data_IF_268208720177
#
_entry.id   IF_268208720177
#
_cell.length_a   1.000
_cell.length_b   1.000
_cell.length_c   1.000
_cell.angle_alpha   90.00
_cell.angle_beta   90.00
_cell.angle_gamma   90.00
#
_symmetry.space_group_name_H-M   'P 1'
#
loop_
_entity.id
_entity.type
_entity.pdbx_description
1 polymer ?
#
# COMPACT_ATOMS: atom_id res chain seq x y z
N UNK A 1 27.36 -13.67 -41.28
CA UNK A 1 26.18 -14.31 -40.81
C UNK A 1 25.23 -13.63 -40.39
N UNK A 2 23.91 -13.74 -40.24
CA UNK A 2 23.03 -12.92 -39.89
C UNK A 2 22.81 -13.53 -38.12
N UNK A 3 23.67 -13.50 -37.41
CA UNK A 3 23.75 -13.94 -36.17
C UNK A 3 24.33 -13.21 -34.70
N UNK A 4 23.98 -12.96 -33.73
CA UNK A 4 24.06 -12.30 -32.66
C UNK A 4 24.88 -13.64 -31.81
N UNK A 5 26.05 -13.63 -30.91
CA UNK A 5 26.46 -13.95 -29.98
C UNK A 5 26.82 -13.38 -28.89
N UNK A 6 26.22 -13.97 -27.75
CA UNK A 6 26.51 -13.33 -26.19
C UNK A 6 27.68 -13.53 -26.04
N UNK A 7 28.69 -13.09 -25.69
CA UNK A 7 30.11 -12.95 -24.77
C UNK A 7 30.08 -12.70 -23.67
N UNK A 8 30.81 -13.91 -22.87
CA UNK A 8 30.76 -14.32 -21.15
C UNK A 8 31.96 -14.24 -20.89
N UNK A 9 32.14 -13.70 -19.80
CA UNK A 9 32.90 -13.90 -19.01
C UNK A 9 33.12 -15.36 -17.73
N UNK A 10 34.46 -16.02 -17.72
CA UNK A 10 34.19 -16.54 -16.73
C UNK A 10 35.61 -16.69 -15.62
N UNK A 11 35.75 -16.01 -14.57
CA UNK A 11 37.19 -16.09 -13.89
C UNK A 11 38.28 -15.07 -14.85
N UNK A 12 37.54 -14.36 -15.61
CA UNK A 12 38.91 -13.44 -16.59
C UNK A 12 38.68 -13.88 -18.66
N UNK A 13 38.37 -14.84 -18.49
CA UNK A 13 38.36 -15.30 -19.79
C UNK A 13 37.10 -15.17 -20.47
N UNK A 14 36.95 -14.62 -21.65
CA UNK A 14 35.93 -14.01 -22.69
C UNK A 14 35.51 -15.22 -23.77
N UNK A 15 34.60 -15.62 -23.42
CA UNK A 15 34.02 -16.51 -24.60
C UNK A 15 33.00 -16.34 -25.33
N UNK A 16 32.84 -16.75 -26.41
CA UNK A 16 31.79 -16.39 -27.34
C UNK A 16 31.04 -17.48 -27.34
N UNK A 17 29.69 -17.27 -26.81
CA UNK A 17 28.38 -18.49 -26.93
C UNK A 17 28.25 -18.89 -28.68
N UNK A 18 27.36 -20.01 -28.48
CA UNK A 18 26.42 -20.36 -29.40
C UNK A 18 25.86 -19.69 -29.92
N UNK A 19 26.10 -19.20 -31.52
CA UNK A 19 25.33 -17.95 -31.92
C UNK A 19 23.94 -18.50 -32.07
N UNK A 20 23.11 -17.48 -32.00
CA UNK A 20 21.57 -17.25 -31.99
C UNK A 20 21.41 -16.41 -33.75
N UNK A 21 20.72 -17.55 -34.41
CA UNK A 21 19.84 -16.79 -35.51
C UNK A 21 19.10 -15.82 -36.05
N UNK A 22 19.01 -14.59 -36.46
CA UNK A 22 18.71 -13.48 -36.77
C UNK A 22 18.21 -12.99 -38.04
N UNK A 23 17.06 -12.18 -38.17
CA UNK A 23 16.98 -11.59 -39.59
C UNK A 23 18.01 -10.99 -40.29
N UNK A 24 17.87 -10.76 -41.54
CA UNK A 24 18.78 -10.33 -42.17
C UNK A 24 19.67 -9.13 -41.91
N UNK A 25 20.83 -9.33 -42.45
CA UNK A 25 22.00 -8.02 -41.35
C UNK A 25 21.71 -7.32 -40.66
N UNK A 26 21.71 -8.56 -39.20
CA UNK A 26 22.04 -7.43 -37.95
C UNK A 26 22.72 -6.21 -37.98
N UNK A 27 22.18 -5.24 -37.46
CA UNK A 27 22.71 -3.88 -37.66
C UNK A 27 22.83 -3.14 -36.45
N UNK A 28 21.87 -3.00 -35.42
CA UNK A 28 22.19 -2.70 -33.76
C UNK A 28 21.03 -3.46 -33.20
N UNK A 29 21.44 -3.49 -31.42
CA UNK A 29 20.87 -4.11 -30.84
C UNK A 29 21.15 -3.44 -29.34
N UNK A 30 19.91 -3.44 -28.68
CA UNK A 30 19.38 -2.86 -27.35
C UNK A 30 18.82 -4.07 -26.05
N UNK A 31 18.80 -3.65 -24.85
CA UNK A 31 18.19 -4.72 -23.99
C UNK A 31 17.34 -4.04 -23.48
N UNK A 32 16.13 -5.11 -23.53
CA UNK A 32 14.86 -4.72 -22.85
C UNK A 32 14.82 -4.47 -21.25
N UNK A 33 14.15 -4.10 -20.84
CA UNK A 33 14.58 -3.88 -19.45
C UNK A 33 13.63 -5.18 -18.44
N UNK A 34 13.15 -6.06 -19.30
CA UNK A 34 12.83 -7.54 -19.22
C UNK A 34 14.11 -8.60 -18.88
N UNK A 35 15.68 -7.86 -19.79
CA UNK A 35 16.27 -8.68 -20.17
C UNK A 35 16.46 -9.43 -21.14
N UNK A 36 15.65 -8.92 -22.29
CA UNK A 36 15.47 -9.55 -23.42
C UNK A 36 16.49 -8.77 -24.45
N UNK A 37 17.23 -9.26 -25.56
CA UNK A 37 17.69 -8.53 -26.52
C UNK A 37 17.04 -8.15 -27.77
N UNK A 38 16.87 -7.06 -28.10
CA UNK A 38 16.12 -6.42 -29.17
C UNK A 38 17.08 -6.27 -30.41
N UNK A 39 17.47 -6.41 -31.25
CA UNK A 39 17.98 -6.62 -32.98
C UNK A 39 17.37 -6.30 -34.28
N UNK A 40 17.64 -4.93 -34.66
CA UNK A 40 17.43 -4.51 -36.09
C UNK A 40 18.28 -5.09 -36.95
N UNK A 41 17.40 -5.70 -38.25
CA UNK A 41 17.58 -6.73 -39.18
C UNK A 41 17.22 -5.86 -40.44
N UNK A 42 18.41 -4.95 -40.98
CA UNK A 42 18.58 -4.13 -41.93
C UNK A 42 18.05 -4.52 -43.08
N UNK A 43 18.37 -5.31 -43.74
CA UNK A 43 17.74 -5.99 -45.14
C UNK A 43 16.32 -6.59 -44.96
N UNK A 44 16.44 -7.20 -43.86
CA UNK A 44 14.72 -8.26 -43.95
C UNK A 44 13.81 -6.90 -43.62
N UNK A 45 14.15 -5.43 -42.94
CA UNK A 45 13.47 -4.75 -42.21
C UNK A 45 12.20 -5.15 -41.62
N UNK A 46 13.11 -5.72 -40.43
CA UNK A 46 12.53 -6.41 -39.61
C UNK A 46 13.01 -6.18 -37.71
N UNK A 47 12.58 -6.03 -36.63
CA UNK A 47 13.18 -6.03 -35.26
C UNK A 47 13.11 -7.55 -35.06
N UNK A 48 13.85 -8.02 -34.22
CA UNK A 48 13.73 -9.42 -33.59
C UNK A 48 13.92 -8.86 -31.90
N UNK A 49 13.07 -9.63 -31.00
CA UNK A 49 13.39 -10.18 -29.78
C UNK A 49 14.19 -11.46 -29.42
N UNK A 50 15.37 -10.80 -28.88
CA UNK A 50 15.69 -12.83 -27.95
C UNK A 50 15.35 -12.90 -26.80
N UNK A 51 14.92 -13.89 -26.04
CA UNK A 51 14.29 -13.98 -24.59
C UNK A 51 15.57 -15.02 -24.21
N UNK A 52 15.24 -14.96 -23.07
CA UNK A 52 16.08 -15.92 -22.19
C UNK A 52 15.00 -17.06 -21.26
N UNK A 53 14.61 -18.09 -21.42
CA UNK A 53 13.97 -18.50 -20.57
C UNK A 53 14.90 -19.84 -20.14
N UNK A 54 14.91 -19.64 -18.73
CA UNK A 54 15.50 -20.64 -18.07
C UNK A 54 17.13 -21.30 -18.53
N UNK A 55 17.82 -19.93 -18.78
CA UNK A 55 19.14 -20.22 -19.34
C UNK A 55 19.36 -20.21 -20.86
N UNK A 56 18.07 -20.50 -21.82
CA UNK A 56 18.17 -21.03 -23.05
C UNK A 56 17.67 -19.17 -23.31
N UNK A 57 19.12 -18.83 -24.23
CA UNK A 57 18.58 -17.96 -25.42
C UNK A 57 17.77 -18.36 -26.73
N UNK A 58 16.49 -17.91 -27.28
CA UNK A 58 15.56 -18.25 -28.40
C UNK A 58 15.60 -16.71 -29.15
N UNK A 59 15.36 -16.70 -30.42
CA UNK A 59 14.39 -15.87 -30.84
C UNK A 59 13.61 -15.67 -31.12
N UNK A 60 12.38 -14.92 -31.08
CA UNK A 60 10.98 -14.71 -31.24
C UNK A 60 10.39 -14.76 -32.78
N UNK A 61 9.37 -14.47 -32.96
CA UNK A 61 9.09 -14.08 -34.20
C UNK A 61 9.32 -12.73 -35.03
N UNK A 62 9.61 -12.65 -35.98
CA UNK A 62 10.23 -11.22 -36.80
C UNK A 62 9.13 -10.35 -36.72
N UNK A 63 9.48 -8.92 -36.44
CA UNK A 63 8.41 -8.07 -36.50
C UNK A 63 8.45 -7.15 -37.71
N UNK A 64 7.74 -6.72 -38.54
CA UNK A 64 7.87 -6.26 -39.53
C UNK A 64 8.49 -4.72 -38.87
N UNK A 65 9.26 -3.93 -39.43
CA UNK A 65 9.13 -2.41 -39.23
C UNK A 65 8.71 -1.56 -40.11
N UNK A 66 7.77 -0.40 -40.11
CA UNK A 66 7.51 0.29 -41.06
C UNK A 66 8.36 1.46 -41.37
N UNK A 67 9.13 1.60 -42.95
CA UNK A 67 10.26 2.07 -43.00
C UNK A 67 10.99 0.88 -43.66
N UNK A 68 12.63 0.63 -43.57
CA UNK A 68 13.81 0.06 -44.64
C UNK A 68 14.88 1.00 -43.81
N UNK A 69 15.67 -0.87 -43.66
CA UNK A 69 16.75 -0.50 -43.06
C UNK A 69 17.02 0.36 -41.71
N UNK A 70 16.36 -0.64 -40.96
CA UNK A 70 16.46 -0.34 -39.13
C UNK A 70 17.88 -0.17 -39.07
N UNK A 71 18.43 1.48 -38.64
CA UNK A 71 20.02 1.82 -38.14
C UNK A 71 20.44 1.77 -36.47
N UNK A 72 19.29 2.00 -35.56
CA UNK A 72 19.51 1.51 -34.64
C UNK A 72 18.46 1.99 -33.49
N UNK A 73 18.54 1.16 -32.54
CA UNK A 73 17.62 0.73 -31.29
C UNK A 73 17.70 1.28 -30.14
N UNK A 74 16.70 1.68 -29.21
CA UNK A 74 17.21 2.42 -27.91
C UNK A 74 15.93 1.94 -26.91
N UNK A 75 16.19 1.31 -25.98
CA UNK A 75 15.21 1.18 -24.74
C UNK A 75 15.06 2.40 -24.11
N UNK A 76 13.29 2.75 -24.46
CA UNK A 76 12.97 3.65 -23.75
C UNK A 76 12.68 3.73 -22.13
N UNK A 77 12.65 4.91 -20.93
CA UNK A 77 12.02 4.79 -20.01
C UNK A 77 11.47 3.65 -19.51
N UNK A 78 10.28 3.31 -20.64
CA UNK A 78 9.18 2.31 -20.15
C UNK A 78 9.20 1.01 -20.68
N UNK A 79 9.95 0.93 -20.98
CA UNK A 79 11.06 -0.25 -22.01
C UNK A 79 10.05 -0.63 -23.15
N UNK A 80 9.40 -0.19 -23.86
CA UNK A 80 9.42 0.33 -25.16
C UNK A 80 10.39 0.09 -25.89
N UNK A 81 10.72 -0.20 -27.69
CA UNK A 81 11.86 0.01 -27.80
C UNK A 81 11.60 0.46 -29.09
N UNK A 82 12.49 2.31 -29.17
CA UNK A 82 12.43 3.10 -30.26
C UNK A 82 13.38 2.48 -31.47
N UNK A 83 13.13 2.85 -32.11
CA UNK A 83 13.98 2.49 -33.54
C UNK A 83 13.97 3.80 -34.61
N UNK A 84 14.75 4.00 -34.95
CA UNK A 84 15.03 4.57 -35.89
C UNK A 84 15.93 4.03 -37.28
N UNK A 85 15.01 4.38 -39.06
CA UNK A 85 14.96 3.50 -39.54
C UNK A 85 15.24 4.89 -41.13
N UNK A 86 15.33 4.07 -42.66
CA UNK A 86 15.29 4.99 -43.71
C UNK A 86 14.12 4.92 -43.54
N UNK A 87 13.04 6.31 -44.31
CA UNK A 87 11.76 6.27 -45.43
C UNK A 87 12.06 5.79 -46.59
N UNK A 88 11.59 4.34 -47.07
CA UNK A 88 11.95 4.03 -48.44
C UNK A 88 10.63 4.53 -49.36
N UNK A 89 11.39 5.49 -50.31
CA UNK A 89 10.01 6.05 -51.22
C UNK A 89 9.96 5.64 -52.04
N UNK A 90 10.42 3.74 -52.14
CA UNK A 90 9.99 3.12 -53.54
C UNK A 90 9.02 2.24 -53.65
N UNK A 91 7.75 2.49 -53.01
CA UNK A 91 6.83 1.52 -53.33
C UNK A 91 5.40 2.81 -53.93
N UNK A 92 4.95 2.87 -55.01
CA UNK A 92 4.59 3.42 -55.59
C UNK A 92 3.01 2.62 -55.56
N UNK A 93 2.85 1.33 -54.75
CA UNK A 93 1.51 0.86 -54.82
C UNK A 93 1.60 0.33 -53.14
N UNK A 94 0.00 1.07 -52.64
CA UNK A 94 -0.59 0.82 -51.29
C UNK A 94 -0.02 1.85 -50.18
N UNK A 95 -0.84 3.15 -50.67
CA UNK A 95 -1.52 4.01 -49.61
C UNK A 95 -2.81 2.33 -48.90
N UNK A 96 -2.63 1.91 -47.10
CA UNK A 96 -3.54 1.49 -47.16
C UNK A 96 -2.97 1.64 -45.11
N UNK A 97 -3.88 2.02 -44.26
CA UNK A 97 -4.35 1.96 -42.75
C UNK A 97 -2.95 2.04 -42.31
N UNK A 98 -2.92 3.23 -41.46
CA UNK A 98 -2.42 3.03 -39.86
C UNK A 98 -3.16 2.56 -39.03
N UNK A 99 -2.95 1.11 -39.21
CA UNK A 99 -3.38 0.10 -38.06
C UNK A 99 -2.56 0.59 -36.87
N UNK A 100 -3.14 1.58 -35.91
CA UNK A 100 -2.46 1.99 -34.54
C UNK A 100 -2.63 0.52 -33.97
N UNK A 101 -1.50 -0.09 -34.46
CA UNK A 101 -1.62 -1.17 -33.42
C UNK A 101 0.21 -1.35 -32.71
N UNK A 102 -0.08 -0.14 -32.15
CA UNK A 102 1.12 0.73 -31.06
C UNK A 102 0.53 -0.22 -29.45
N UNK A 103 1.30 -1.39 -29.26
CA UNK A 103 1.24 -2.28 -27.94
C UNK A 103 1.73 -0.90 -27.05
N UNK A 104 0.44 -0.15 -26.96
CA UNK A 104 0.91 0.47 -25.41
C UNK A 104 1.23 -0.16 -24.61
N UNK A 105 1.81 -0.29 -23.67
CA UNK A 105 2.68 -0.82 -22.26
C UNK A 105 1.74 0.23 -21.47
N UNK A 106 0.68 -0.07 -20.74
CA UNK A 106 0.10 0.37 -19.77
C UNK A 106 0.94 0.66 -18.89
N UNK A 107 1.44 1.72 -18.64
CA UNK A 107 2.56 1.60 -17.16
C UNK A 107 1.60 1.92 -16.01
N UNK A 108 1.47 1.35 -14.93
CA UNK A 108 0.75 1.48 -14.15
C UNK A 108 1.36 1.93 -12.35
N UNK A 109 1.62 2.04 -11.38
CA UNK A 109 1.97 2.36 -10.07
C UNK A 109 1.40 0.84 -9.42
N UNK A 110 2.45 0.42 -9.38
CA UNK A 110 2.76 -1.38 -8.62
C UNK A 110 1.71 -1.15 -7.87
N UNK A 111 0.99 -2.68 -7.28
CA UNK A 111 0.45 -2.67 -6.27
C UNK A 111 0.95 -2.62 -4.70
N UNK A 112 0.14 -2.44 -3.92
CA UNK A 112 0.60 -2.53 -3.24
C UNK A 112 1.78 -3.73 -2.21
N UNK A 113 2.48 -3.76 -1.41
CA UNK A 113 3.32 -4.84 -0.73
C UNK A 113 2.39 -5.88 -0.13
N UNK A 114 3.05 -6.80 0.14
CA UNK A 114 2.11 -8.13 0.70
C UNK A 114 2.47 -8.49 2.26
N UNK A 115 2.06 -9.12 3.07
CA UNK A 115 2.22 -10.11 4.26
C UNK A 115 3.42 -9.33 5.31
N UNK A 116 3.08 -7.86 5.66
CA UNK A 116 3.67 -7.20 6.04
C UNK A 116 3.43 -7.97 7.43
N UNK A 117 5.01 -8.01 8.51
CA UNK A 117 5.55 -8.69 9.33
C UNK A 117 6.39 -7.97 10.14
N UNK A 118 5.92 -7.97 11.58
CA UNK A 118 6.52 -6.95 12.58
C UNK A 118 7.36 -8.41 13.95
N UNK A 119 8.91 -7.72 13.52
CA UNK A 119 9.65 -8.41 14.69
C UNK A 119 10.00 -7.44 16.13
N UNK A 120 9.92 -7.78 17.43
CA UNK A 120 10.01 -6.87 18.06
C UNK A 120 11.64 -7.52 18.77
N UNK A 121 12.35 -6.25 19.39
CA UNK A 121 13.92 -6.02 20.19
C UNK A 121 13.39 -4.90 20.83
N UNK A 122 15.04 -4.81 21.53
CA UNK A 122 14.63 -4.18 22.70
C UNK A 122 14.88 -2.20 22.26
N UNK A 123 13.44 -1.58 22.48
CA UNK A 123 13.62 -0.40 22.07
C UNK A 123 13.54 -0.35 20.30
N UNK A 124 13.35 -1.18 19.41
CA UNK A 124 13.05 -0.78 18.37
C UNK A 124 11.78 -2.15 17.51
N UNK A 125 11.50 -1.97 16.63
CA UNK A 125 10.74 -3.24 15.92
C UNK A 125 11.13 -2.92 14.58
N UNK A 126 11.40 -4.12 13.65
CA UNK A 126 11.65 -4.70 12.67
C UNK A 126 10.73 -5.05 11.40
N UNK A 127 10.17 -3.84 10.58
CA UNK A 127 8.89 -4.36 9.70
C UNK A 127 9.69 -4.67 8.72
N UNK A 128 9.22 -5.79 8.12
CA UNK A 128 9.52 -6.79 6.70
C UNK A 128 7.78 -6.95 5.94
N UNK A 129 8.17 -7.10 4.99
CA UNK A 129 7.06 -7.06 4.11
C UNK A 129 7.67 -8.74 2.32
N UNK A 130 6.51 -8.81 1.72
CA UNK A 130 6.96 -9.33 0.37
C UNK A 130 6.58 -8.01 -0.89
N UNK A 131 7.47 -8.35 -1.52
CA UNK A 131 7.04 -7.49 -2.65
C UNK A 131 5.68 -7.38 -3.29
N UNK A 132 5.22 -6.75 -4.29
CA UNK A 132 3.77 -6.83 -4.85
C UNK A 132 4.09 -8.01 -5.95
N UNK A 133 3.15 -8.84 -6.29
CA UNK A 133 3.01 -10.20 -7.00
C UNK A 133 2.80 -9.34 -8.69
N UNK A 134 2.34 -7.69 -8.87
CA UNK A 134 1.82 -6.77 -10.22
C UNK A 134 3.13 -5.79 -9.89
N UNK A 135 3.68 -5.35 -10.39
CA UNK A 135 4.75 -3.66 -10.45
C UNK A 135 4.25 -2.91 -11.10
N UNK A 136 3.17 -3.18 -11.80
CA UNK A 136 2.71 -2.53 -13.09
C UNK A 136 3.45 -1.58 -14.26
N UNK A 137 4.20 -3.02 -14.71
CA UNK A 137 4.97 -3.12 -16.19
C UNK A 137 6.45 -2.44 -15.98
N UNK A 138 6.27 -2.40 -14.84
CA UNK A 138 8.23 -1.40 -14.31
C UNK A 138 8.50 -2.18 -13.05
N UNK A 139 10.29 -2.22 -12.91
CA UNK A 139 10.52 -2.89 -11.75
C UNK A 139 10.16 -2.03 -10.69
N UNK A 140 10.05 -2.43 -8.77
CA UNK A 140 10.50 -1.56 -8.14
C UNK A 140 11.63 -0.92 -7.88
N UNK A 141 11.57 0.37 -7.73
CA UNK A 141 12.41 1.43 -7.50
C UNK A 141 13.06 1.29 -5.78
N UNK A 142 11.67 1.39 -5.38
CA UNK A 142 12.08 1.82 -3.63
C UNK A 142 10.20 1.41 -3.16
N UNK A 143 11.13 1.35 -1.52
CA UNK A 143 9.30 1.32 -0.83
C UNK A 143 9.72 2.42 0.64
N UNK A 144 8.58 2.57 0.64
CA UNK A 144 8.61 4.16 1.70
C UNK A 144 7.81 3.32 2.82
N UNK A 145 8.47 3.57 3.85
CA UNK A 145 7.62 2.20 5.17
C UNK A 145 7.93 3.58 6.31
N UNK A 146 6.43 3.82 7.10
CA UNK A 146 6.18 4.85 8.01
C UNK A 146 5.71 3.62 9.45
N UNK A 147 6.30 4.09 10.52
CA UNK A 147 5.23 3.83 11.95
C UNK A 147 4.92 5.13 12.29
N UNK A 148 4.01 4.14 13.25
CA UNK A 148 3.02 5.51 14.43
C UNK A 148 2.94 4.83 15.55
N UNK A 149 3.26 5.15 16.56
CA UNK A 149 2.75 4.82 18.12
C UNK A 149 2.48 6.40 19.00
N UNK A 150 1.36 6.01 19.54
CA UNK A 150 1.19 7.58 20.38
C UNK A 150 1.34 8.74 19.21
N UNK A 151 2.15 9.76 19.95
CA UNK A 151 2.98 11.16 19.45
C UNK A 151 4.03 10.25 18.54
N UNK A 152 5.10 8.86 18.26
CA UNK A 152 6.14 8.80 17.62
C UNK A 152 6.04 8.60 16.26
N UNK A 153 6.72 9.12 15.44
CA UNK A 153 6.71 8.85 13.87
C UNK A 153 7.44 8.81 12.99
N UNK A 154 8.04 8.10 12.37
CA UNK A 154 8.98 7.64 11.78
C UNK A 154 9.02 7.15 10.42
N UNK A 155 9.54 7.93 9.21
CA UNK A 155 9.34 7.58 7.72
C UNK A 155 10.43 7.20 7.27
N UNK A 156 11.25 5.70 6.78
CA UNK A 156 12.41 5.34 5.95
C UNK A 156 11.39 5.12 4.60
N UNK A 157 12.60 5.46 3.46
CA UNK A 157 12.52 4.82 2.48
C UNK A 157 13.98 4.18 2.11
N UNK A 158 13.52 2.59 1.75
CA UNK A 158 14.79 1.31 1.35
C UNK A 158 14.70 0.94 0.12
N UNK A 159 15.50 0.35 -0.74
CA UNK A 159 15.11 -0.57 -1.31
C UNK A 159 15.17 -1.89 -1.31
N UNK A 160 15.34 -2.16 -0.14
CA UNK A 160 15.21 -3.38 0.54
C UNK A 160 13.64 -3.89 0.87
N UNK A 161 12.96 -5.06 1.22
CA UNK A 161 11.90 -5.39 1.64
C UNK A 161 11.75 -5.51 3.34
N UNK A 162 12.82 -4.42 4.01
CA UNK A 162 12.67 -4.54 5.20
C UNK A 162 13.14 -3.15 6.01
N UNK A 163 12.90 -2.50 7.36
CA UNK A 163 13.47 -1.83 7.78
C UNK A 163 13.60 -1.87 9.17
N UNK A 164 14.36 -1.32 9.84
CA UNK A 164 14.48 -1.35 11.15
C UNK A 164 13.59 0.05 11.93
N UNK A 165 12.84 0.48 12.81
CA UNK A 165 12.53 1.54 13.61
C UNK A 165 13.18 1.41 15.16
N UNK A 166 13.50 2.45 15.64
CA UNK A 166 13.93 2.67 16.83
C UNK A 166 13.00 3.47 17.46
N UNK A 167 13.54 3.54 18.96
CA UNK A 167 12.58 4.72 19.80
C UNK A 167 11.25 4.06 20.17
N UNK A 168 10.87 2.33 19.73
CA UNK A 168 9.51 2.06 19.95
C UNK A 168 9.55 0.90 21.09
N UNK A 169 8.62 0.85 22.02
CA UNK A 169 8.45 0.27 23.24
C UNK A 169 7.16 -0.76 22.89
N UNK A 170 7.70 -2.38 23.05
CA UNK A 170 6.49 -3.04 23.33
C UNK A 170 5.32 -2.83 24.49
N UNK A 171 4.47 -3.11 24.74
CA UNK A 171 3.05 -2.57 25.54
C UNK A 171 2.98 -0.53 25.75
N UNK A 172 3.52 -0.07 25.30
CA UNK A 172 3.38 1.47 24.94
C UNK A 172 1.70 2.05 24.13
N UNK A 173 1.29 1.22 23.83
CA UNK A 173 -0.08 0.88 22.76
C UNK A 173 -0.07 0.53 21.33
N UNK A 174 -0.95 0.89 21.17
CA UNK A 174 -0.83 0.15 19.72
C UNK A 174 -0.11 1.08 18.34
N UNK A 175 0.56 0.12 17.62
CA UNK A 175 1.31 0.50 16.85
C UNK A 175 1.34 0.21 15.48
N UNK A 176 1.17 1.49 14.55
CA UNK A 176 0.21 1.19 12.84
C UNK A 176 1.96 1.40 12.28
N UNK A 177 1.98 0.31 10.86
CA UNK A 177 2.55 0.70 10.25
C UNK A 177 2.41 0.93 8.58
N UNK A 178 2.99 1.28 7.77
CA UNK A 178 2.67 1.75 6.39
C UNK A 178 3.90 1.41 5.61
N UNK A 179 3.34 0.84 4.22
CA UNK A 179 4.41 0.65 3.44
C UNK A 179 3.85 0.78 1.85
N UNK A 180 4.61 1.82 0.93
CA UNK A 180 4.08 2.08 -0.01
C UNK A 180 5.14 1.90 -1.43
N UNK A 181 5.05 0.75 -2.38
CA UNK A 181 5.67 0.68 -3.61
C UNK A 181 6.14 1.90 -4.31
N UNK A 182 6.86 2.12 -5.02
CA UNK A 182 7.13 3.15 -5.66
C UNK A 182 8.00 2.43 -6.95
N UNK A 183 7.32 2.32 -8.53
CA UNK A 183 8.11 1.63 -9.89
C UNK A 183 8.28 3.43 -10.49
N UNK A 184 8.34 3.34 -11.90
CA UNK A 184 8.84 4.16 -12.70
C UNK A 184 7.27 5.38 -12.81
N UNK A 185 5.72 4.50 -12.84
CA UNK A 185 4.84 4.94 -12.97
C UNK A 185 4.00 5.76 -12.16
N UNK A 186 4.58 5.53 -10.71
CA UNK A 186 4.24 5.93 -9.27
C UNK A 186 4.42 5.04 -8.37
N UNK A 187 3.15 5.27 -7.05
CA UNK A 187 3.78 5.09 -5.96
C UNK A 187 2.30 4.33 -5.45
N UNK A 188 2.62 3.34 -5.51
CA UNK A 188 1.22 1.97 -4.49
C UNK A 188 0.49 2.50 -4.20
N UNK A 189 -0.89 1.94 -3.91
CA UNK A 189 -1.70 2.28 -2.50
C UNK A 189 -0.88 1.76 -1.53
N UNK A 190 -0.96 1.98 -0.34
CA UNK A 190 -0.42 1.57 1.01
C UNK A 190 -1.42 0.18 1.47
N UNK A 191 0.17 -0.64 1.85
CA UNK A 191 0.05 -1.48 2.38
C UNK A 191 0.23 -1.76 3.98
N UNK A 192 -0.91 -1.81 4.86
CA UNK A 192 -1.00 -1.34 6.27
C UNK A 192 -0.58 -2.54 7.45
N UNK A 193 -0.17 -3.00 8.45
CA UNK A 193 -0.44 -3.27 9.35
C UNK A 193 -0.54 -2.48 11.08
N UNK A 194 -1.39 -3.09 11.60
CA UNK A 194 -1.09 -2.68 12.85
C UNK A 194 -1.37 -4.28 14.15
N UNK A 195 -0.68 -3.45 15.08
CA UNK A 195 -0.68 -4.47 16.36
C UNK A 195 -0.73 -4.03 17.32
N UNK A 196 -1.74 -4.18 18.53
CA UNK A 196 -1.77 -4.08 19.99
C UNK A 196 -1.02 -4.15 20.78
N UNK A 197 -0.93 -3.67 21.88
CA UNK A 197 0.26 -3.05 23.01
C UNK A 197 1.00 -4.43 23.13
N UNK A 198 0.30 -5.89 23.59
CA UNK A 198 0.99 -7.23 23.36
C UNK A 198 1.83 -7.92 22.18
N UNK A 199 1.52 -7.12 20.81
CA UNK A 199 2.31 -7.14 19.82
C UNK A 199 1.44 -8.32 19.27
N UNK A 200 0.17 -8.73 19.32
CA UNK A 200 -0.92 -9.40 18.22
C UNK A 200 -1.21 -8.67 17.45
N UNK A 201 -1.37 -8.50 15.84
CA UNK A 201 -1.90 -8.03 14.75
C UNK A 201 -3.80 -7.91 14.86
N UNK A 202 -3.76 -6.45 14.51
CA UNK A 202 -5.54 -6.25 14.50
C UNK A 202 -5.64 -6.39 12.85
N UNK A 203 -6.61 -7.03 12.70
CA UNK A 203 -6.90 -7.39 11.41
C UNK A 203 -7.65 -6.10 10.80
N UNK A 204 -7.39 -5.92 9.24
CA UNK A 204 -7.77 -4.38 8.70
C UNK A 204 -9.17 -4.15 9.07
N UNK A 205 -10.18 -5.35 9.08
CA UNK A 205 -11.81 -5.25 9.03
C UNK A 205 -11.60 -4.32 10.70
N UNK A 206 -11.12 -4.66 11.29
CA UNK A 206 -11.22 -4.50 12.72
C UNK A 206 -10.78 -3.13 13.09
N UNK A 207 -10.08 -2.45 12.45
CA UNK A 207 -9.50 -1.24 12.39
C UNK A 207 -9.83 0.01 11.62
N UNK A 208 -10.46 1.17 11.88
CA UNK A 208 -10.49 2.20 11.11
C UNK A 208 -10.10 3.73 11.47
N UNK A 209 -9.80 4.96 11.08
CA UNK A 209 -9.59 5.89 11.10
C UNK A 209 -10.85 6.57 11.71
N UNK A 210 -10.76 7.46 12.49
CA UNK A 210 -12.26 7.71 13.19
C UNK A 210 -11.82 9.22 13.89
N UNK A 211 -10.98 9.60 13.89
CA UNK A 211 -10.26 10.98 13.60
C UNK A 211 -9.42 11.59 13.27
N UNK A 212 -9.89 12.73 12.28
CA UNK A 212 -9.04 13.43 11.01
C UNK A 212 -9.23 15.03 11.10
N UNK A 213 -8.27 15.75 10.47
CA UNK A 213 -8.43 16.60 10.59
C UNK A 213 -9.38 17.67 9.60
N UNK A 214 -10.02 18.72 9.47
CA UNK A 214 -11.55 18.92 8.80
C UNK A 214 -11.04 19.60 7.12
N UNK A 215 -11.63 18.62 6.76
CA UNK A 215 -11.73 18.55 4.91
C UNK A 215 -10.48 17.46 4.58
N UNK A 216 -9.96 16.33 5.42
CA UNK A 216 -9.66 15.62 4.89
C UNK A 216 -10.79 14.45 4.52
N UNK A 217 -10.71 13.98 3.30
CA UNK A 217 -11.93 13.02 2.97
C UNK A 217 -11.41 12.00 3.53
N UNK A 218 -12.21 10.73 4.68
CA UNK A 218 -11.35 9.24 4.82
C UNK A 218 -12.58 8.40 3.57
N UNK A 219 -11.23 7.84 2.44
CA UNK A 219 -12.13 6.98 1.62
C UNK A 219 -12.18 5.63 1.64
N UNK A 220 -11.43 5.14 2.96
CA UNK A 220 -12.02 3.68 3.31
C UNK A 220 -11.99 3.62 4.54
N UNK A 221 -13.24 4.42 5.12
CA UNK A 221 -13.17 4.46 6.61
C UNK A 221 -13.90 5.71 7.38
N UNK A 222 -13.93 5.62 9.05
CA UNK A 222 -15.23 6.86 9.32
C UNK A 222 -15.97 5.67 10.04
N UNK A 223 -16.79 6.05 11.31
CA UNK A 223 -17.18 5.31 12.27
C UNK A 223 -18.12 4.01 11.47
N UNK A 224 -18.81 4.96 10.45
CA UNK A 224 -19.96 4.36 9.70
C UNK A 224 -19.45 3.59 8.34
N UNK A 225 -18.20 3.60 8.23
CA UNK A 225 -17.84 3.20 6.90
C UNK A 225 -18.10 4.15 5.27
N UNK A 226 -19.13 5.47 5.86
CA UNK A 226 -19.02 5.95 4.67
C UNK A 226 -18.23 7.58 4.86
N UNK A 227 -16.87 7.47 5.84
CA UNK A 227 -16.52 8.87 6.02
C UNK A 227 -16.45 9.61 6.99
N UNK A 228 -17.72 9.45 7.90
CA UNK A 228 -17.73 10.35 8.92
C UNK A 228 -17.01 10.09 10.17
N UNK A 229 -16.29 11.22 10.64
CA UNK A 229 -15.06 10.85 11.58
C UNK A 229 -15.35 11.85 12.33
N UNK A 230 -15.12 11.88 13.95
CA UNK A 230 -14.73 13.27 14.89
C UNK A 230 -13.84 14.53 14.27
N UNK A 231 -14.03 15.51 14.20
CA UNK A 231 -12.80 16.72 13.64
C UNK A 231 -11.64 16.83 14.82
N UNK A 232 -10.29 16.52 14.39
CA UNK A 232 -9.38 16.66 15.76
C UNK A 232 -9.53 18.10 16.00
N UNK A 233 -10.21 19.56 15.52
CA UNK A 233 -9.97 20.44 15.64
C UNK A 233 -11.17 20.65 16.58
N UNK A 234 -12.02 20.02 16.84
CA UNK A 234 -13.48 20.00 17.66
C UNK A 234 -13.12 19.34 18.67
N UNK A 235 -13.02 18.35 18.68
CA UNK A 235 -12.48 17.27 20.25
C UNK A 235 -11.55 18.44 21.53
N UNK A 236 -10.98 19.23 20.90
CA UNK A 236 -10.12 19.93 22.15
C UNK A 236 -10.69 20.93 23.30
N UNK A 237 -10.30 20.50 24.19
CA UNK A 237 -10.63 21.15 25.23
C UNK A 237 -12.08 21.87 25.62
N UNK A 238 -12.91 21.60 26.17
CA UNK A 238 -14.45 21.74 26.19
C UNK A 238 -14.54 22.99 27.28
N UNK A 239 -13.37 23.38 27.92
CA UNK A 239 -13.84 24.19 29.16
C UNK A 239 -13.46 26.03 27.39
N UNK A 240 -12.62 25.51 26.67
CA UNK A 240 -12.33 27.34 25.98
C UNK A 240 -12.65 26.68 24.68
N UNK A 241 -13.15 25.85 24.14
CA UNK A 241 -13.39 25.60 23.06
C UNK A 241 -12.25 25.73 21.61
N UNK A 242 -10.87 25.25 22.06
CA UNK A 242 -9.61 25.48 21.71
C UNK A 242 -9.54 24.23 20.97
N UNK A 243 -8.65 23.99 19.67
CA UNK A 243 -8.22 22.29 19.16
C UNK A 243 -7.62 21.52 19.77
N UNK A 244 -7.27 20.49 19.95
CA UNK A 244 -6.76 19.41 20.76
C UNK A 244 -5.77 19.79 20.43
N UNK A 245 -4.64 20.25 21.71
CA UNK A 245 -3.27 20.32 22.06
C UNK A 245 -2.44 19.01 22.47
N UNK A 246 -1.88 18.33 21.34
CA UNK A 246 -1.26 16.93 21.50
C UNK A 246 -2.23 15.95 21.18
N UNK A 247 -2.13 14.70 21.86
CA UNK A 247 -2.92 13.50 21.73
C UNK A 247 -3.85 12.51 22.71
N UNK A 248 -4.34 14.33 23.92
CA UNK A 248 -4.64 13.17 24.87
C UNK A 248 -6.28 14.11 25.37
N UNK A 249 -7.45 13.80 25.13
CA UNK A 249 -8.61 13.73 25.32
C UNK A 249 -8.69 14.08 27.10
N UNK A 250 -8.94 15.07 27.45
CA UNK A 250 -9.27 14.86 29.05
C UNK A 250 -11.35 14.79 29.00
N UNK A 251 -11.92 14.28 29.57
CA UNK A 251 -13.27 14.12 30.21
C UNK A 251 -13.54 13.51 31.60
N UNK A 252 -14.20 14.36 32.45
CA UNK A 252 -14.42 13.39 33.68
C UNK A 252 -13.35 13.34 34.57
N UNK A 253 -11.99 13.87 34.27
CA UNK A 253 -10.72 13.96 35.24
C UNK A 253 -9.84 12.84 34.62
N UNK A 254 -10.82 12.01 33.53
CA UNK A 254 -9.86 11.16 33.07
C UNK A 254 -9.05 11.40 31.36
N UNK A 255 -7.92 11.29 31.23
CA UNK A 255 -7.19 11.50 29.96
C UNK A 255 -6.73 9.90 29.42
N UNK A 256 -7.83 10.09 27.54
CA UNK A 256 -7.63 9.33 27.06
C UNK A 256 -6.47 9.95 26.08
N UNK A 257 -5.47 8.92 25.52
CA UNK A 257 -4.42 9.05 24.61
C UNK A 257 -5.42 8.37 22.83
N UNK A 258 -5.48 9.30 22.34
CA UNK A 258 -6.39 9.32 21.14
C UNK A 258 -5.79 9.12 20.12
N UNK A 259 -4.56 9.36 20.30
CA UNK A 259 -3.27 8.40 18.75
C UNK A 259 -2.87 9.62 18.29
N UNK A 260 -2.69 9.91 17.32
CA UNK A 260 -1.89 10.97 16.31
C UNK A 260 -3.15 10.91 15.28
N UNK A 261 -3.57 11.94 14.44
CA UNK A 261 -3.84 12.63 13.32
C UNK A 261 -4.25 11.22 12.18
N UNK A 262 -4.97 11.01 11.61
CA UNK A 262 -5.39 10.79 10.60
C UNK A 262 -4.40 9.14 10.54
N UNK A 263 -4.57 8.84 11.71
CA UNK A 263 -3.84 7.02 11.64
C UNK A 263 -5.09 6.45 12.41
N UNK A 264 -5.31 5.23 12.27
CA UNK A 264 -6.23 4.00 12.62
C UNK A 264 -6.12 4.35 14.69
N UNK A 265 -7.01 4.98 15.06
CA UNK A 265 -7.65 4.73 16.32
C UNK A 265 -8.97 4.66 16.50
N UNK A 266 -9.48 3.46 16.03
CA UNK A 266 -10.68 3.32 16.89
C UNK A 266 -10.51 1.45 16.24
N UNK A 267 -11.15 0.76 16.72
CA UNK A 267 -11.10 -0.91 16.95
C UNK A 267 -12.87 -1.43 16.66
N UNK A 268 -13.47 -1.70 15.86
CA UNK A 268 -14.66 -2.54 15.73
C UNK A 268 -14.42 -3.90 16.43
N UNK A 269 -15.52 -3.96 17.30
CA UNK A 269 -15.80 -4.94 18.47
C UNK A 269 -16.34 -6.23 18.18
N UNK A 270 -16.89 -6.31 16.89
CA UNK A 270 -18.05 -6.96 16.35
C UNK A 270 -17.12 -8.48 16.14
N UNK A 271 -17.14 -9.64 17.02
CA UNK A 271 -16.56 -10.64 16.06
C UNK A 271 -15.31 -11.03 16.75
N UNK A 272 -14.56 -10.14 17.64
CA UNK A 272 -13.36 -10.00 17.99
C UNK A 272 -12.98 -9.71 19.41
N UNK A 273 -11.91 -9.70 20.03
CA UNK A 273 -11.71 -9.47 21.69
C UNK A 273 -11.15 -8.14 21.17
N UNK A 274 -11.17 -7.30 22.11
CA UNK A 274 -10.66 -6.24 21.92
C UNK A 274 -9.14 -5.85 23.24
N UNK A 275 -8.58 -5.96 22.67
CA UNK A 275 -7.57 -6.18 24.35
C UNK A 275 -8.02 -4.56 25.04
N UNK A 276 -7.99 -5.05 26.02
CA UNK A 276 -7.68 -3.84 27.13
C UNK A 276 -6.32 -3.66 27.71
N UNK A 277 -5.77 -2.45 27.92
CA UNK A 277 -4.32 -2.31 28.66
C UNK A 277 -4.65 -1.50 30.04
N UNK A 278 -3.93 -1.89 31.23
CA UNK A 278 -3.61 -1.42 32.55
C UNK A 278 -4.08 -1.82 33.63
N UNK A 279 -4.53 -1.55 34.64
CA UNK A 279 -4.43 -2.00 35.95
C UNK A 279 -5.51 -1.30 36.70
N UNK A 280 -6.44 -1.97 37.23
CA UNK A 280 -7.81 -1.52 38.11
C UNK A 280 -8.72 -1.85 38.25
N UNK A 281 -9.92 -1.04 39.29
CA UNK A 281 -11.20 -1.98 39.32
C UNK A 281 -12.41 -1.31 38.35
N UNK A 282 -11.91 -0.18 37.17
CA UNK A 282 -12.70 0.15 36.59
C UNK A 282 -12.28 0.54 34.87
N UNK A 283 -13.07 -0.15 34.34
CA UNK A 283 -12.74 -0.04 32.64
C UNK A 283 -13.58 1.25 32.18
N UNK A 284 -12.66 2.05 31.64
CA UNK A 284 -13.50 3.24 31.11
C UNK A 284 -12.99 3.12 29.49
N UNK A 285 -14.36 3.13 28.50
CA UNK A 285 -14.04 3.22 27.08
C UNK A 285 -14.42 4.82 26.71
N UNK A 286 -13.26 5.43 25.96
CA UNK A 286 -13.48 6.18 25.55
C UNK A 286 -14.24 7.27 24.58
N UNK A 287 -15.14 6.25 23.24
CA UNK A 287 -15.88 6.49 22.70
C UNK A 287 -16.60 5.09 22.17
N UNK A 288 -17.64 4.30 22.92
CA UNK A 288 -18.16 3.54 22.60
C UNK A 288 -19.32 3.50 21.95
N UNK A 289 -20.29 3.09 20.45
CA UNK A 289 -21.24 2.93 20.13
C UNK A 289 -21.81 2.01 19.46
N UNK A 290 -22.96 1.83 18.70
CA UNK A 290 -23.36 0.71 17.93
C UNK A 290 -23.51 1.59 16.60
N UNK A 291 -23.00 0.59 15.72
CA UNK A 291 -23.03 1.22 14.49
C UNK A 291 -23.80 0.00 13.72
N UNK A 292 -24.52 0.09 12.46
CA UNK A 292 -24.93 -0.99 10.92
C UNK A 292 -23.84 -0.54 9.90
N UNK A 293 -22.66 -0.92 9.42
CA UNK A 293 -22.39 -0.29 7.96
C UNK A 293 -23.33 -1.17 7.12
N UNK A 294 -24.26 -0.36 6.27
CA UNK A 294 -24.75 -0.16 5.05
C UNK A 294 -24.39 0.51 3.69
N UNK A 295 -24.42 -0.10 2.63
CA UNK A 295 -23.96 0.37 1.36
C UNK A 295 -25.04 1.55 1.46
N UNK A 296 -24.78 3.12 0.96
CA UNK A 296 -25.64 3.94 0.72
C UNK A 296 -26.02 5.18 1.34
N UNK A 297 -27.11 5.87 1.62
CA UNK A 297 -27.12 6.80 2.70
C UNK A 297 -27.73 6.07 3.64
N UNK A 298 -27.29 6.51 4.61
CA UNK A 298 -27.86 6.07 6.15
C UNK A 298 -29.70 6.62 6.32
N UNK A 299 -30.53 6.08 6.34
CA UNK A 299 -31.80 6.75 6.74
C UNK A 299 -31.86 6.42 8.32
N UNK A 300 -31.98 7.47 9.06
CA UNK A 300 -32.31 7.72 10.77
C UNK A 300 -33.26 6.02 11.17
N UNK A 301 -32.15 5.30 11.73
CA UNK A 301 -32.68 4.20 12.43
C UNK A 301 -32.36 3.59 13.27
N UNK A 302 -32.94 3.86 14.51
CA UNK A 302 -32.30 3.24 15.75
C UNK A 302 -32.05 1.60 15.93
N UNK A 303 -30.43 1.78 16.07
CA UNK A 303 -30.19 0.92 16.36
C UNK A 303 -29.23 0.68 17.23
N UNK A 304 -29.36 1.42 18.55
CA UNK A 304 -29.09 0.97 19.62
C UNK A 304 -29.04 -0.24 20.46
N UNK A 305 -28.38 -0.59 20.99
CA UNK A 305 -27.93 -1.99 21.75
C UNK A 305 -28.40 -1.70 23.05
N UNK A 306 -29.86 -2.31 23.64
CA UNK A 306 -29.90 -2.44 25.40
C UNK A 306 -29.25 -3.58 25.97
N UNK A 307 -28.41 -3.52 26.99
CA UNK A 307 -28.26 -4.77 28.05
C UNK A 307 -27.11 -5.55 27.25
N UNK A 308 -26.58 -5.13 26.40
CA UNK A 308 -25.24 -5.95 26.07
C UNK A 308 -24.47 -6.63 27.14
N UNK A 309 -24.25 -7.86 26.80
CA UNK A 309 -23.58 -8.87 27.81
C UNK A 309 -21.35 -8.52 27.75
N UNK A 310 -20.93 -7.68 28.14
CA UNK A 310 -19.41 -7.38 28.17
C UNK A 310 -18.51 -8.36 29.28
N UNK A 311 -17.74 -9.30 28.60
CA UNK A 311 -16.92 -9.96 29.35
C UNK A 311 -15.50 -9.44 29.03
N UNK A 312 -14.85 -9.09 30.37
CA UNK A 312 -13.62 -9.18 30.83
C UNK A 312 -12.79 -10.04 30.79
N UNK A 313 -11.28 -10.71 30.24
CA UNK A 313 -10.83 -11.73 30.18
C UNK A 313 -9.46 -11.13 31.03
N UNK A 314 -9.05 -11.74 32.38
CA UNK A 314 -7.72 -11.25 32.79
C UNK A 314 -6.56 -12.12 32.48
N UNK A 315 -5.75 -11.84 32.42
CA UNK A 315 -4.37 -12.37 32.47
C UNK A 315 -4.12 -13.95 33.21
N UNK A 316 -4.97 -13.33 34.17
CA UNK A 316 -4.67 -14.94 35.34
C UNK A 316 -5.95 -16.00 35.32
N UNK A 317 -6.15 -15.56 33.79
CA UNK A 317 -7.68 -16.35 32.94
C UNK A 317 -9.05 -16.06 34.26
N UNK A 318 -8.90 -15.70 35.16
CA UNK A 318 -10.06 -15.16 35.21
C UNK A 318 -11.25 -13.96 34.75
N UNK A 319 -12.38 -13.98 34.88
CA UNK A 319 -13.55 -13.46 33.97
C UNK A 319 -14.25 -12.45 34.97
N UNK A 320 -14.39 -10.97 34.71
CA UNK A 320 -15.90 -10.29 34.70
C UNK A 320 -16.78 -9.84 33.49
N UNK A 321 -18.10 -10.15 34.42
CA UNK A 321 -18.77 -10.01 33.12
C UNK A 321 -19.84 -8.73 33.66
N UNK A 322 -20.44 -7.77 33.31
CA UNK A 322 -21.57 -6.92 33.52
C UNK A 322 -22.45 -6.80 31.81
N UNK A 323 -23.46 -5.81 32.18
CA UNK A 323 -24.21 -5.83 31.30
C UNK A 323 -24.01 -4.42 31.02
N UNK A 324 -23.77 -3.39 29.71
CA UNK A 324 -23.62 -2.08 29.45
C UNK A 324 -24.76 -2.13 27.61
N UNK A 325 -25.67 -0.91 28.24
CA UNK A 325 -26.81 -0.33 27.05
C UNK A 325 -25.22 0.32 25.94
N UNK A 326 -25.32 -0.11 24.80
CA UNK A 326 -24.80 1.39 23.75
C UNK A 326 -25.75 2.10 22.78
N UNK A 327 -25.63 2.93 22.87
CA UNK A 327 -26.57 3.84 21.42
C UNK A 327 -26.11 3.72 20.72
N UNK A 328 -27.01 4.01 19.44
CA UNK A 328 -26.45 4.51 17.91
C UNK A 328 -25.60 6.02 18.01
N UNK A 329 -23.99 6.12 17.33
CA UNK A 329 -23.42 7.07 17.32
C UNK A 329 -24.09 8.46 17.00
N UNK A 330 -25.18 8.04 15.90
CA UNK A 330 -25.91 9.53 15.35
C UNK A 330 -27.06 9.69 16.21
N UNK A 331 -27.61 9.11 17.25
CA UNK A 331 -28.76 9.03 17.93
C UNK A 331 -28.26 8.77 19.47
N UNK A 332 -27.66 9.38 20.44
CA UNK A 332 -27.24 9.15 21.68
C UNK A 332 -29.06 8.76 22.55
N UNK A 333 -28.66 7.66 23.16
CA UNK A 333 -30.12 7.31 23.85
C UNK A 333 -30.48 7.65 25.26
N UNK A 334 -28.70 8.38 25.88
CA UNK A 334 -28.67 8.62 27.65
C UNK A 334 -28.77 7.26 28.59
N UNK A 335 -28.42 6.00 27.82
CA UNK A 335 -28.10 5.22 28.43
C UNK A 335 -27.44 5.18 30.06
N UNK A 336 -27.59 4.71 30.86
CA UNK A 336 -26.70 4.65 32.57
C UNK A 336 -25.22 4.18 31.91
N UNK A 337 -24.54 5.46 32.34
CA UNK A 337 -23.07 5.27 32.22
C UNK A 337 -22.39 5.13 30.82
N UNK A 338 -23.37 5.95 30.24
CA UNK A 338 -22.75 7.15 28.99
C UNK A 338 -22.51 8.25 29.76
N UNK A 339 -21.13 9.26 28.95
CA UNK A 339 -20.84 9.99 29.00
C UNK A 339 -20.88 11.30 28.11
N UNK A 340 -21.11 12.22 28.22
CA UNK A 340 -21.24 13.48 26.94
C UNK A 340 -20.12 14.38 27.05
N UNK A 341 -19.37 14.88 26.06
CA UNK A 341 -17.83 15.17 25.54
C UNK A 341 -18.41 17.04 25.44
N UNK A 342 -19.07 16.60 24.27
CA UNK A 342 -19.41 18.20 23.75
C UNK A 342 -20.36 18.04 22.45
N UNK A 343 -21.31 18.83 22.55
CA UNK A 343 -22.16 19.56 21.30
C UNK A 343 -21.46 20.34 20.49
N UNK A 344 -21.12 20.33 18.76
CA UNK A 344 -20.75 21.70 18.54
C UNK A 344 -22.10 22.02 17.37
N UNK A 345 -22.34 22.91 17.12
CA UNK A 345 -23.29 23.75 16.49
C UNK A 345 -22.83 24.93 15.23
#
# INVERSE_FOLDING_TARGET
>A
SNTVQQIVNNNGVWTAQTAIDVGTKPQALTTGHDGSIWVANATSNTVQQIVNENGVWTTQPAIDVVGSAPQALTTGLGGSIWMASYVSTNNPANIYVTVNNAVQQILAPPNAPRELAVAFGPGEMTLAWQPPVIDGGTSVISYTATVAQGTYTKTITTSETSCVFDGLTLGSGPTYFTVTTTNFAGESKTAALQIDASGNTIPKLHRGVGITTDGVAVTDGGFDGAGNTYSWTALGDTSSGGALVGNTLVSGGIAFDIGSLNQPDFVWAAGQDIEATGSGTVLTLAAAAVMVIQPGPVTPMNISQANQTLTLNFDDDTTATWTQSFSNWLDPQYYDNESFLSTQS
#
